data_IF_900340752700
#
_entry.id   IF_900340752700
#
_cell.length_a   1.000
_cell.length_b   1.000
_cell.length_c   1.000
_cell.angle_alpha   90.00
_cell.angle_beta   90.00
_cell.angle_gamma   90.00
#
_symmetry.space_group_name_H-M   'P 1'
#
loop_
_entity.id
_entity.type
_entity.pdbx_description
1 polymer ?
#
# COMPACT_ATOMS: atom_id res chain seq x y z
N UNK A 1 -9.02 31.41 6.62
CA UNK A 1 -9.30 30.43 5.75
C UNK A 1 -9.74 28.65 6.04
N UNK A 2 -10.13 28.23 5.12
CA UNK A 2 -10.98 27.33 4.58
C UNK A 2 -10.38 25.98 5.60
N UNK A 3 -10.69 25.33 6.41
CA UNK A 3 -10.33 24.21 6.86
C UNK A 3 -9.62 23.38 5.80
N UNK A 4 -9.35 21.91 6.43
CA UNK A 4 -8.77 21.00 5.65
C UNK A 4 -9.98 20.31 4.39
N UNK A 5 -11.12 19.87 6.03
CA UNK A 5 -12.54 19.28 5.52
C UNK A 5 -13.57 20.18 4.57
N UNK A 6 -13.44 21.61 4.87
CA UNK A 6 -13.46 22.51 3.98
C UNK A 6 -13.36 22.65 2.11
N UNK A 7 -12.46 22.47 2.71
CA UNK A 7 -11.38 22.56 1.10
C UNK A 7 -11.82 21.25 0.12
N UNK A 8 -11.73 19.94 0.92
CA UNK A 8 -12.45 19.14 0.39
C UNK A 8 -13.68 18.71 -0.20
N UNK A 9 -14.61 19.52 0.43
CA UNK A 9 -15.89 19.38 0.17
C UNK A 9 -16.16 20.31 -1.06
N UNK A 10 -15.72 21.70 -0.81
CA UNK A 10 -15.57 22.92 -2.18
C UNK A 10 -15.36 21.86 -3.44
N UNK A 11 -13.86 21.16 -3.30
CA UNK A 11 -13.41 20.23 -4.44
C UNK A 11 -14.66 18.94 -5.17
N UNK A 12 -15.08 18.34 -3.99
CA UNK A 12 -16.39 17.60 -4.51
C UNK A 12 -17.49 18.37 -5.17
N UNK A 13 -17.98 19.56 -4.81
CA UNK A 13 -19.16 20.54 -5.19
C UNK A 13 -18.74 21.15 -6.79
N UNK A 14 -17.47 21.34 -7.02
CA UNK A 14 -16.94 22.19 -8.14
C UNK A 14 -16.49 20.79 -9.33
N UNK A 15 -16.81 19.33 -8.53
CA UNK A 15 -16.50 18.53 -9.28
C UNK A 15 -15.09 18.47 -9.58
N UNK A 16 -13.75 18.52 -8.63
CA UNK A 16 -12.39 18.40 -9.33
C UNK A 16 -11.97 16.93 -8.97
N UNK A 17 -12.77 16.43 -7.75
CA UNK A 17 -12.47 15.14 -7.39
C UNK A 17 -14.29 14.67 -7.32
N UNK A 18 -13.86 13.11 -6.74
CA UNK A 18 -15.03 12.14 -7.21
C UNK A 18 -15.06 11.77 -5.67
N UNK A 19 -16.21 11.15 -5.23
CA UNK A 19 -16.55 10.87 -4.11
C UNK A 19 -16.00 9.81 -3.78
N UNK A 20 -14.92 9.74 -2.62
CA UNK A 20 -13.82 8.77 -1.53
C UNK A 20 -14.15 8.63 -0.12
N UNK A 21 -14.82 7.87 0.12
CA UNK A 21 -15.44 7.79 1.84
C UNK A 21 -14.10 7.70 2.54
N UNK A 22 -13.16 6.82 1.69
CA UNK A 22 -11.68 6.79 2.44
C UNK A 22 -11.14 8.14 2.85
N UNK A 23 -10.76 9.03 1.50
CA UNK A 23 -10.22 10.40 1.81
C UNK A 23 -11.35 11.24 2.82
N UNK A 24 -12.25 11.15 2.66
CA UNK A 24 -13.63 11.93 3.08
C UNK A 24 -13.31 11.71 4.71
N UNK A 25 -12.80 10.50 5.24
CA UNK A 25 -13.16 10.04 6.78
C UNK A 25 -11.40 10.45 7.33
N UNK A 26 -10.67 10.33 6.01
CA UNK A 26 -9.42 10.83 6.40
C UNK A 26 -8.78 12.63 6.80
N UNK A 27 -9.90 13.04 5.76
CA UNK A 27 -10.20 14.35 5.86
C UNK A 27 -10.35 14.90 7.33
N UNK A 28 -11.78 14.25 7.44
CA UNK A 28 -12.22 14.71 9.25
C UNK A 28 -11.39 14.43 9.94
N UNK A 29 -10.49 13.00 9.81
CA UNK A 29 -9.85 13.01 11.44
C UNK A 29 -8.63 13.90 11.31
N UNK A 30 -7.94 14.64 10.24
CA UNK A 30 -6.59 15.10 10.12
C UNK A 30 -7.35 16.44 10.57
N UNK A 31 -8.92 17.25 9.86
CA UNK A 31 -9.32 18.56 10.36
C UNK A 31 -9.53 18.30 12.06
N UNK A 32 -10.05 17.64 12.29
CA UNK A 32 -9.88 17.72 13.44
C UNK A 32 -8.98 17.24 15.12
N UNK A 33 -7.76 16.63 14.28
CA UNK A 33 -6.66 16.59 14.88
C UNK A 33 -5.55 18.07 14.82
N UNK A 34 -5.83 18.96 13.27
CA UNK A 34 -5.49 20.10 13.11
C UNK A 34 -5.88 21.07 13.97
N UNK A 35 -7.03 21.17 14.27
CA UNK A 35 -8.09 21.83 15.00
C UNK A 35 -7.23 22.20 16.14
N UNK A 36 -7.43 20.62 17.01
CA UNK A 36 -7.02 20.21 17.93
C UNK A 36 -5.63 20.82 19.10
N UNK A 37 -5.05 20.27 18.28
CA UNK A 37 -3.40 20.67 17.88
C UNK A 37 -3.05 22.34 18.04
N UNK A 38 -3.69 23.00 16.68
CA UNK A 38 -3.31 24.22 17.04
C UNK A 38 -4.53 25.66 17.61
N UNK A 39 -5.44 24.99 18.28
CA UNK A 39 -6.30 25.87 19.07
C UNK A 39 -5.98 25.69 20.64
N UNK A 40 -4.49 25.64 21.19
CA UNK A 40 -4.09 25.49 22.19
C UNK A 40 -4.50 26.57 23.26
N UNK A 41 -4.91 27.60 22.96
CA UNK A 41 -5.12 28.88 23.26
C UNK A 41 -6.42 29.45 23.95
N UNK A 42 -7.75 28.42 23.60
CA UNK A 42 -8.95 28.70 23.81
C UNK A 42 -9.94 27.64 24.85
N UNK A 43 -9.04 26.35 25.82
CA UNK A 43 -9.82 25.11 26.04
C UNK A 43 -9.55 25.66 27.76
N UNK A 44 -10.37 26.54 28.45
CA UNK A 44 -10.71 26.63 29.79
C UNK A 44 -11.57 26.48 29.84
N UNK A 45 -12.89 25.48 28.92
CA UNK A 45 -14.11 24.80 29.53
C UNK A 45 -14.01 23.50 28.81
N UNK A 46 -13.49 22.76 28.66
CA UNK A 46 -13.47 21.29 28.59
C UNK A 46 -12.33 20.46 29.70
N UNK A 47 -12.75 20.87 31.46
CA UNK A 47 -12.18 19.31 31.98
C UNK A 47 -13.41 18.32 32.18
N UNK A 48 -12.80 17.33 32.66
CA UNK A 48 -12.93 16.23 32.98
C UNK A 48 -14.00 14.78 32.22
N UNK A 49 -12.84 14.42 31.42
CA UNK A 49 -12.69 13.48 30.25
C UNK A 49 -11.61 12.62 30.15
N UNK A 50 -11.36 11.21 30.83
CA UNK A 50 -9.88 11.25 30.22
C UNK A 50 -9.02 11.25 29.12
N UNK A 51 -8.26 12.03 29.26
CA UNK A 51 -7.47 13.08 28.09
C UNK A 51 -6.86 11.80 27.40
N UNK A 52 -7.37 11.38 26.31
CA UNK A 52 -6.77 10.88 25.17
C UNK A 52 -5.42 11.55 24.98
N UNK A 53 -4.63 11.07 25.09
CA UNK A 53 -3.12 11.72 24.61
C UNK A 53 -3.38 11.85 23.09
N UNK A 54 -3.45 13.51 23.01
CA UNK A 54 -2.99 14.21 21.47
C UNK A 54 -2.42 13.33 20.57
N UNK A 55 -2.76 12.82 19.61
CA UNK A 55 -1.58 12.34 18.55
C UNK A 55 -0.81 13.39 18.54
N UNK A 56 0.62 13.07 18.08
CA UNK A 56 1.89 14.02 17.55
C UNK A 56 2.45 14.00 16.16
N UNK A 57 1.21 13.86 15.41
CA UNK A 57 1.17 14.16 13.74
C UNK A 57 0.17 12.79 13.06
N UNK A 58 0.24 12.55 11.91
CA UNK A 58 -0.47 12.30 10.49
C UNK A 58 0.52 11.20 9.83
N UNK A 59 0.13 10.31 9.54
CA UNK A 59 0.89 9.33 8.74
C UNK A 59 -0.15 8.50 7.57
N UNK A 60 0.00 9.06 6.31
CA UNK A 60 -1.24 8.97 5.69
C UNK A 60 -0.35 7.70 4.68
N UNK A 61 -1.11 6.86 4.68
CA UNK A 61 -0.31 5.36 3.98
C UNK A 61 -1.51 4.77 2.75
N UNK A 62 -1.08 4.79 1.92
CA UNK A 62 -1.45 3.96 0.53
C UNK A 62 -0.98 3.61 -0.66
N UNK A 63 -1.18 3.21 -1.75
CA UNK A 63 -0.85 2.81 -2.70
C UNK A 63 -0.41 3.97 -3.50
N UNK A 64 0.19 4.27 -5.21
CA UNK A 64 0.18 5.26 -5.70
C UNK A 64 -0.96 5.80 -6.17
N UNK A 65 -1.27 6.89 -6.27
CA UNK A 65 -2.75 7.64 -7.23
C UNK A 65 -4.02 8.03 -5.92
N UNK A 66 -3.74 7.09 -4.88
CA UNK A 66 -5.08 7.23 -3.85
C UNK A 66 -5.67 8.66 -3.09
N UNK A 67 -4.46 10.15 -3.57
CA UNK A 67 -5.14 10.81 -3.39
C UNK A 67 -3.76 11.41 -1.43
N UNK A 68 -2.69 10.60 -1.51
CA UNK A 68 -2.24 11.13 -0.11
C UNK A 68 -1.62 12.47 -0.43
N UNK A 69 -1.09 12.80 -1.36
CA UNK A 69 -0.62 14.11 -1.43
C UNK A 69 -1.48 14.91 -1.64
N UNK A 70 -2.94 14.69 -2.31
CA UNK A 70 -3.70 15.82 -2.38
C UNK A 70 -4.26 16.33 -1.11
N UNK A 71 -4.28 14.95 -0.02
CA UNK A 71 -4.71 15.49 1.33
C UNK A 71 -3.81 16.08 1.94
N UNK A 72 -2.85 15.71 1.90
CA UNK A 72 -1.39 16.49 2.50
C UNK A 72 -1.58 17.92 2.06
N UNK A 73 -1.64 18.47 0.80
CA UNK A 73 -1.88 19.97 0.36
C UNK A 73 -2.56 20.53 1.24
N UNK A 74 -4.27 20.24 1.28
CA UNK A 74 -5.27 20.57 1.29
C UNK A 74 -4.73 20.97 3.07
N UNK A 75 -4.34 20.08 3.56
CA UNK A 75 -4.42 20.69 4.94
C UNK A 75 -2.58 21.58 5.15
N UNK A 76 -1.48 21.40 4.38
CA UNK A 76 -0.57 22.30 4.30
C UNK A 76 -1.05 23.90 3.94
N UNK A 77 -1.91 24.05 3.12
CA UNK A 77 -2.69 25.21 2.64
C UNK A 77 -3.76 25.56 3.21
N UNK A 78 -4.63 24.86 4.47
CA UNK A 78 -5.42 25.14 5.21
C UNK A 78 -4.79 25.84 6.56
N UNK A 79 -3.45 25.44 7.22
CA UNK A 79 -2.90 25.47 7.85
C UNK A 79 -2.32 26.78 8.41
N UNK A 80 -2.78 28.30 9.68
CA UNK A 80 -2.55 29.58 9.27
C UNK A 80 -0.87 29.82 10.54
N UNK A 81 -0.09 28.70 9.97
CA UNK A 81 0.95 28.45 10.87
C UNK A 81 2.64 29.23 9.58
N UNK A 82 3.42 30.61 9.70
CA UNK A 82 3.70 31.30 9.39
C UNK A 82 5.29 30.18 8.60
N UNK A 83 5.53 29.53 9.76
CA UNK A 83 6.77 28.93 10.08
C UNK A 83 6.03 27.11 9.10
N UNK A 84 5.88 27.36 8.25
CA UNK A 84 5.76 25.64 7.85
C UNK A 84 6.39 25.54 6.68
N UNK A 85 6.65 24.01 6.63
CA UNK A 85 7.67 23.46 5.07
C UNK A 85 6.90 22.25 4.75
N UNK A 86 6.91 22.11 3.37
CA UNK A 86 7.05 20.64 2.32
C UNK A 86 8.02 20.80 1.92
N UNK A 87 8.74 19.32 2.29
CA UNK A 87 10.15 18.77 1.36
C UNK A 87 9.80 17.15 1.22
N UNK A 88 10.76 16.56 0.51
CA UNK A 88 10.78 15.19 0.79
C UNK A 88 11.28 14.79 1.36
N UNK A 89 11.18 13.15 1.88
CA UNK A 89 12.08 13.18 2.82
C UNK A 89 13.44 13.41 3.37
N UNK A 90 13.93 12.31 1.84
CA UNK A 90 15.25 12.12 1.70
C UNK A 90 16.05 13.30 1.76
N UNK A 91 15.64 14.61 1.23
CA UNK A 91 15.54 15.97 0.67
C UNK A 91 16.16 16.34 2.11
N UNK A 92 14.97 16.32 3.26
CA UNK A 92 14.97 16.81 4.41
C UNK A 92 16.24 15.94 5.08
N UNK A 93 16.60 14.34 4.77
CA UNK A 93 17.27 13.86 5.52
C UNK A 93 18.84 14.45 5.31
N UNK A 94 19.26 14.95 3.96
CA UNK A 94 20.23 15.24 3.77
C UNK A 94 20.69 16.51 4.44
N UNK A 95 19.32 17.46 4.49
CA UNK A 95 19.68 18.72 5.12
C UNK A 95 20.66 18.56 6.96
N UNK A 96 19.37 17.38 7.33
CA UNK A 96 19.93 17.00 9.05
C UNK A 96 20.94 16.61 9.01
N UNK A 97 21.99 15.46 8.11
CA UNK A 97 22.65 15.08 8.30
C UNK A 97 23.90 15.90 8.28
N UNK A 98 24.21 17.04 6.90
CA UNK A 98 24.75 17.92 6.49
C UNK A 98 25.05 18.95 8.23
N UNK A 99 23.79 19.59 8.71
CA UNK A 99 24.01 20.03 9.86
C UNK A 99 24.32 19.44 11.25
N UNK A 100 24.01 17.94 11.10
CA UNK A 100 24.92 17.18 12.64
C UNK A 100 26.56 17.35 12.06
N UNK A 101 26.80 17.23 10.61
CA UNK A 101 28.13 17.28 10.53
C UNK A 101 28.78 18.43 10.96
N UNK A 102 28.32 19.45 10.44
CA UNK A 102 28.70 20.85 10.74
C UNK A 102 28.84 20.74 12.28
N UNK A 103 27.79 20.34 12.51
CA UNK A 103 27.87 20.65 14.45
C UNK A 103 29.04 19.96 14.92
N UNK A 104 29.17 18.71 14.55
CA UNK A 104 30.11 17.81 15.53
C UNK A 104 31.36 18.37 15.14
N UNK A 105 31.81 19.08 14.28
CA UNK A 105 33.17 19.70 14.04
C UNK A 105 33.42 20.96 14.81
N UNK A 106 32.35 21.96 14.85
CA UNK A 106 32.50 22.57 16.08
C UNK A 106 31.85 22.67 17.45
N UNK A 107 31.30 21.52 17.90
CA UNK A 107 31.20 21.27 18.99
C UNK A 107 31.52 20.10 19.45
N UNK A 108 32.37 19.97 20.74
CA UNK A 108 33.14 18.52 20.91
C UNK A 108 31.81 17.89 21.79
N UNK A 109 31.59 18.41 22.85
CA UNK A 109 30.98 18.43 24.19
C UNK A 109 29.41 18.66 24.24
N UNK A 110 29.10 18.75 23.06
CA UNK A 110 27.44 18.78 23.17
C UNK A 110 26.27 17.75 22.15
N UNK A 111 25.43 17.73 22.58
CA UNK A 111 24.79 16.71 21.84
C UNK A 111 24.05 16.69 20.59
N UNK A 112 24.64 16.55 19.36
CA UNK A 112 24.80 17.21 17.87
C UNK A 112 23.28 17.41 17.60
N UNK A 113 22.77 15.98 17.63
CA UNK A 113 21.37 15.88 17.56
C UNK A 113 20.32 16.64 17.82
N UNK A 114 20.08 17.01 19.32
CA UNK A 114 19.34 17.54 19.94
C UNK A 114 19.80 18.93 19.68
N UNK A 115 20.96 19.63 19.52
CA UNK A 115 20.59 20.90 18.74
C UNK A 115 20.21 21.07 17.09
N UNK A 116 20.45 20.40 16.75
CA UNK A 116 19.91 20.31 14.89
C UNK A 116 18.73 20.34 15.48
N UNK A 117 17.95 19.32 16.18
CA UNK A 117 16.60 19.42 16.34
C UNK A 117 15.84 20.12 16.68
N UNK A 118 16.40 21.11 17.74
CA UNK A 118 15.88 22.30 18.35
C UNK A 118 16.12 23.39 17.28
N UNK A 119 17.14 22.95 16.25
CA UNK A 119 17.12 24.72 15.39
C UNK A 119 16.06 24.37 14.20
N UNK A 120 15.37 23.24 14.00
CA UNK A 120 14.98 22.98 12.86
C UNK A 120 13.29 22.98 13.02
N UNK A 121 13.03 22.69 14.69
CA UNK A 121 11.57 22.95 15.07
C UNK A 121 11.55 24.71 15.04
N UNK A 122 12.67 24.77 15.86
CA UNK A 122 12.31 26.69 15.84
C UNK A 122 12.15 27.23 14.26
N UNK A 123 12.86 26.59 13.48
CA UNK A 123 12.62 26.91 11.77
C UNK A 123 11.13 26.63 11.41
N UNK A 124 11.03 25.56 11.26
CA UNK A 124 9.74 24.61 11.15
C UNK A 124 8.57 23.68 12.48
N UNK A 125 7.69 24.96 12.38
CA UNK A 125 6.48 24.68 13.30
C UNK A 125 5.20 23.22 13.08
N UNK A 126 5.19 23.27 10.86
CA UNK A 126 4.28 22.64 10.47
C UNK A 126 5.19 21.73 9.93
N UNK A 127 5.20 20.57 9.42
CA UNK A 127 6.20 20.12 8.53
C UNK A 127 5.41 18.87 7.57
N UNK A 128 5.27 18.80 6.32
CA UNK A 128 4.77 17.69 5.23
C UNK A 128 6.05 17.20 4.78
N UNK A 129 5.91 15.73 4.94
CA UNK A 129 7.48 14.87 4.28
C UNK A 129 5.90 14.65 2.90
N UNK A 130 6.41 14.59 1.97
CA UNK A 130 6.42 13.97 1.14
C UNK A 130 7.17 12.60 0.51
N UNK A 131 6.48 11.40 0.39
CA UNK A 131 7.29 10.09 -0.32
C UNK A 131 8.19 9.69 0.99
N UNK A 132 7.74 9.40 2.69
CA UNK A 132 8.19 9.17 3.45
C UNK A 132 8.65 7.77 3.69
N UNK A 133 9.81 7.34 3.10
CA UNK A 133 10.58 5.88 2.83
C UNK A 133 11.94 5.93 3.39
N UNK A 134 12.56 4.77 4.12
CA UNK A 134 14.02 4.63 4.37
C UNK A 134 14.64 3.64 3.84
N UNK A 135 15.38 4.00 3.61
CA UNK A 135 16.87 2.99 2.53
C UNK A 135 17.99 2.65 3.22
N UNK A 136 18.54 4.36 4.11
CA UNK A 136 19.51 3.60 4.77
C UNK A 136 19.82 3.71 6.07
N UNK A 137 20.75 2.88 6.52
CA UNK A 137 20.69 2.94 8.09
C UNK A 137 20.99 4.02 8.64
N UNK A 138 22.03 4.84 8.06
CA UNK A 138 22.93 6.44 8.54
C UNK A 138 20.93 7.11 8.68
N UNK A 139 20.21 6.99 8.08
CA UNK A 139 18.96 7.60 8.32
C UNK A 139 18.14 7.11 9.47
N UNK A 140 18.02 5.44 9.47
CA UNK A 140 17.14 4.66 10.56
C UNK A 140 18.18 5.32 11.85
N UNK A 141 19.34 5.39 11.81
CA UNK A 141 19.99 5.37 13.10
C UNK A 141 19.54 6.32 14.06
N UNK A 142 19.07 7.37 13.76
CA UNK A 142 18.89 8.76 14.24
C UNK A 142 17.14 9.20 14.28
N UNK A 143 16.41 8.46 12.97
CA UNK A 143 15.45 8.96 12.72
C UNK A 143 14.44 9.23 14.43
N UNK A 144 14.32 8.19 15.00
CA UNK A 144 13.75 8.10 16.07
C UNK A 144 13.67 9.19 17.19
N UNK A 145 14.79 9.42 17.21
CA UNK A 145 15.68 10.74 18.16
C UNK A 145 15.21 12.01 17.71
N UNK A 146 15.27 12.01 16.36
CA UNK A 146 15.06 13.44 15.57
C UNK A 146 13.46 13.89 15.63
N UNK A 147 12.99 12.72 15.77
CA UNK A 147 11.07 12.60 15.31
C UNK A 147 10.64 12.96 16.90
N UNK A 148 11.34 12.70 18.16
CA UNK A 148 10.76 12.92 19.26
C UNK A 148 11.64 14.11 19.38
N UNK A 149 12.38 14.88 19.24
CA UNK A 149 12.80 15.97 19.34
C UNK A 149 12.21 16.94 18.91
N UNK A 150 11.78 16.76 17.65
CA UNK A 150 10.68 17.62 16.95
C UNK A 150 9.30 17.77 17.52
N UNK A 151 8.60 16.75 18.30
CA UNK A 151 7.57 16.71 18.54
C UNK A 151 7.77 17.28 20.17
N UNK A 152 8.52 17.07 20.92
CA UNK A 152 8.60 18.00 21.75
C UNK A 152 9.10 19.26 21.78
N UNK A 153 9.24 20.07 20.93
CA UNK A 153 10.11 21.14 20.32
C UNK A 153 8.09 22.09 19.62
N UNK A 154 7.08 20.79 19.56
CA UNK A 154 6.01 20.97 19.12
C UNK A 154 5.93 21.22 17.64
N UNK A 155 6.68 20.66 16.75
CA UNK A 155 6.37 20.81 15.86
C UNK A 155 5.16 19.36 15.30
N UNK A 156 4.35 19.68 14.00
CA UNK A 156 3.29 19.52 14.10
C UNK A 156 3.96 18.59 12.35
N UNK A 157 3.93 17.33 12.63
CA UNK A 157 4.20 16.28 11.32
C UNK A 157 3.24 16.06 10.78
N UNK A 158 3.24 15.88 9.00
CA UNK A 158 1.91 15.22 8.14
C UNK A 158 3.08 14.68 7.52
N UNK A 159 3.27 12.70 7.17
CA UNK A 159 3.95 12.36 6.34
C UNK A 159 2.60 11.70 4.82
N UNK A 160 3.33 11.45 3.96
CA UNK A 160 2.74 10.21 3.01
C UNK A 160 4.06 9.54 2.75
N UNK A 161 3.21 8.13 2.27
CA UNK A 161 4.04 6.99 2.13
C UNK A 161 2.93 6.13 1.52
N UNK A 162 3.66 5.21 0.72
CA UNK A 162 3.27 4.23 -0.23
C UNK A 162 3.80 2.81 0.49
N UNK A 163 4.09 2.82 1.88
CA UNK A 163 4.47 1.65 2.73
C UNK A 163 3.08 2.21 4.18
N UNK A 164 3.35 0.90 4.57
CA UNK A 164 2.68 1.21 5.86
C UNK A 164 3.81 0.88 7.34
N UNK A 165 3.59 1.93 8.18
CA UNK A 165 4.83 2.14 9.05
C UNK A 165 5.41 0.84 9.60
N UNK A 166 4.86 -0.66 9.74
CA UNK A 166 5.65 -1.44 10.16
C UNK A 166 5.81 -2.28 8.55
N UNK A 167 5.86 -1.62 7.60
CA UNK A 167 6.77 -1.90 6.68
C UNK A 167 7.85 -1.08 6.19
N UNK A 168 8.46 -0.15 6.69
CA UNK A 168 9.31 0.95 6.82
C UNK A 168 10.54 0.27 7.13
N UNK A 169 12.02 0.10 6.14
CA UNK A 169 13.38 -0.37 6.38
C UNK A 169 12.84 -1.68 6.72
N UNK A 170 11.80 -2.65 6.05
CA UNK A 170 11.93 -4.03 6.05
C UNK A 170 12.79 -4.94 6.32
N UNK A 171 13.89 -4.57 5.25
CA UNK A 171 15.00 -5.63 4.91
C UNK A 171 15.79 -4.63 5.20
N UNK A 172 16.11 -3.78 5.98
CA UNK A 172 17.13 -3.20 6.58
C UNK A 172 18.24 -3.37 7.42
N UNK A 173 19.51 -3.31 7.76
CA UNK A 173 20.20 -3.57 8.72
C UNK A 173 20.34 -3.29 9.82
N UNK A 174 20.17 -4.10 11.02
CA UNK A 174 20.03 -3.58 12.28
C UNK A 174 18.51 -3.45 12.81
N UNK A 175 17.77 -3.56 11.96
CA UNK A 175 16.40 -3.64 11.98
C UNK A 175 15.25 -3.27 13.17
N UNK A 176 16.00 -4.34 14.41
CA UNK A 176 15.57 -4.52 15.82
C UNK A 176 15.86 -3.01 16.17
N UNK A 177 16.69 -2.13 15.74
CA UNK A 177 16.79 -0.71 16.28
C UNK A 177 16.01 0.52 15.90
N UNK A 178 15.31 -0.11 14.47
CA UNK A 178 14.57 1.00 13.89
C UNK A 178 12.80 0.58 14.64
N UNK A 179 12.73 -0.48 14.89
CA UNK A 179 11.63 -0.84 15.86
C UNK A 179 10.67 0.05 16.91
N UNK A 180 11.77 0.28 17.61
CA UNK A 180 11.40 1.95 18.08
C UNK A 180 10.41 2.49 17.48
N UNK A 181 11.32 3.51 16.87
CA UNK A 181 10.34 4.08 15.72
C UNK A 181 9.03 3.72 15.32
N UNK A 182 9.06 2.39 14.82
CA UNK A 182 7.94 1.91 14.14
C UNK A 182 6.85 1.94 15.53
N UNK A 183 6.89 1.71 16.52
CA UNK A 183 6.03 1.97 17.46
C UNK A 183 5.53 3.01 17.90
N UNK A 184 6.54 3.92 17.74
CA UNK A 184 6.58 5.73 17.73
C UNK A 184 5.42 5.97 16.87
N UNK A 185 5.11 5.70 15.95
CA UNK A 185 4.61 6.30 14.40
C UNK A 185 3.11 5.61 14.89
N UNK A 186 3.04 4.22 15.02
CA UNK A 186 1.75 3.75 15.26
C UNK A 186 1.02 3.69 16.36
N UNK A 187 1.61 4.31 17.59
CA UNK A 187 1.21 4.52 19.30
C UNK A 187 0.98 6.04 19.19
N UNK A 188 1.68 6.99 18.54
CA UNK A 188 1.88 8.31 18.40
C UNK A 188 1.56 9.40 17.85
N UNK A 189 1.43 8.35 16.34
CA UNK A 189 0.58 9.24 15.35
C UNK A 189 -0.69 8.92 15.24
N UNK A 190 -1.62 10.03 14.29
CA UNK A 190 -2.73 9.20 13.46
C UNK A 190 -2.11 8.38 12.60
N UNK A 191 -2.10 7.46 12.31
CA UNK A 191 -2.09 6.20 11.21
C UNK A 191 -3.19 6.24 10.58
N UNK A 192 -3.63 6.60 9.04
CA UNK A 192 -4.48 6.36 8.29
C UNK A 192 -3.95 5.74 6.77
N UNK A 193 -4.96 4.74 6.53
CA UNK A 193 -4.64 4.09 5.46
C UNK A 193 -5.77 5.03 4.35
N UNK A 194 -5.19 5.45 3.60
CA UNK A 194 -6.04 5.86 2.11
C UNK A 194 -6.15 4.56 1.39
N UNK A 195 -5.67 3.73 0.54
CA UNK A 195 -6.88 2.91 0.08
C UNK A 195 -8.01 2.65 0.35
N UNK A 196 -8.67 3.11 -0.69
CA UNK A 196 -10.27 2.64 -0.94
C UNK A 196 -10.92 1.90 0.09
N UNK A 197 -11.13 1.79 1.15
CA UNK A 197 -12.04 1.24 2.09
C UNK A 197 -12.27 -0.21 1.31
N UNK A 198 -11.19 -1.01 1.64
CA UNK A 198 -11.09 -2.49 2.03
C UNK A 198 -9.99 -2.69 1.89
N UNK A 199 -9.60 -3.37 3.32
CA UNK A 199 -9.05 -4.46 3.24
C UNK A 199 -9.09 -5.59 3.24
N UNK A 200 -9.08 -5.77 1.98
CA UNK A 200 -9.50 -6.94 0.94
C UNK A 200 -8.26 -7.94 1.47
N UNK A 201 -7.50 -7.93 2.04
CA UNK A 201 -6.49 -9.10 1.85
C UNK A 201 -6.33 -9.97 3.00
N UNK A 202 -7.61 -10.31 3.66
CA UNK A 202 -7.14 -11.01 4.56
C UNK A 202 -9.26 -11.59 4.46
N UNK A 203 -9.96 -10.80 4.67
CA UNK A 203 -11.34 -10.88 4.65
C UNK A 203 -12.55 -10.71 3.87
N UNK A 204 -11.95 -11.09 2.34
CA UNK A 204 -13.37 -11.40 0.98
C UNK A 204 -13.81 -12.53 1.74
N UNK A 205 -15.00 -12.46 1.90
CA UNK A 205 -15.68 -13.95 1.94
C UNK A 205 -15.84 -14.09 0.82
N UNK A 206 -15.20 -14.78 -0.34
CA UNK A 206 -15.81 -15.67 -1.51
C UNK A 206 -17.20 -16.65 -0.88
N UNK A 207 -18.22 -16.61 -0.75
CA UNK A 207 -19.38 -16.94 -1.40
C UNK A 207 -19.54 -16.82 -3.17
N UNK A 208 -19.37 -18.14 -3.17
CA UNK A 208 -19.67 -18.47 -4.89
C UNK A 208 -18.38 -19.39 -5.67
N UNK A 209 -18.67 -19.83 -6.83
CA UNK A 209 -18.09 -20.63 -7.37
C UNK A 209 -16.62 -19.57 -8.25
N UNK A 210 -15.19 -20.50 -8.21
CA UNK A 210 -13.94 -19.87 -8.24
C UNK A 210 -13.30 -20.59 -9.68
N UNK A 211 -14.22 -21.29 -10.24
CA UNK A 211 -13.75 -21.92 -11.62
C UNK A 211 -15.15 -22.28 -12.21
N UNK A 212 -15.24 -21.64 -13.22
CA UNK A 212 -16.26 -21.32 -14.21
C UNK A 212 -15.31 -22.43 -15.50
N UNK A 213 -16.62 -23.62 -15.74
CA UNK A 213 -16.20 -24.40 -16.95
C UNK A 213 -17.48 -25.28 -17.36
N UNK A 214 -17.87 -25.52 -18.63
CA UNK A 214 -16.54 -25.38 -19.85
C UNK A 214 -16.89 -23.44 -20.19
N UNK A 215 -15.74 -23.27 -21.28
CA UNK A 215 -15.74 -21.99 -21.99
C UNK A 215 -17.31 -21.54 -22.65
N UNK A 216 -18.12 -20.81 -22.24
CA UNK A 216 -19.05 -20.16 -22.80
C UNK A 216 -19.33 -19.05 -22.52
N UNK A 217 -20.76 -18.47 -22.70
CA UNK A 217 -21.08 -16.89 -22.35
C UNK A 217 -21.87 -17.28 -20.63
N UNK A 218 -22.18 -17.59 -20.01
CA UNK A 218 -22.37 -18.15 -19.29
C UNK A 218 -21.12 -17.98 -17.72
N UNK A 219 -20.02 -18.67 -18.36
CA UNK A 219 -19.08 -18.51 -17.62
C UNK A 219 -18.11 -17.08 -17.45
N UNK A 220 -18.34 -16.59 -19.08
CA UNK A 220 -17.71 -15.13 -18.93
C UNK A 220 -18.44 -14.21 -18.32
N UNK A 221 -19.66 -14.44 -17.76
CA UNK A 221 -20.72 -13.27 -17.33
C UNK A 221 -20.78 -13.64 -15.86
N UNK A 222 -20.00 -14.80 -15.40
CA UNK A 222 -20.13 -15.36 -14.09
C UNK A 222 -18.63 -14.46 -13.76
N UNK A 223 -17.34 -14.93 -14.26
CA UNK A 223 -16.22 -14.49 -13.96
C UNK A 223 -16.25 -12.52 -14.21
N UNK A 224 -16.77 -12.45 -15.22
CA UNK A 224 -17.24 -10.69 -15.34
C UNK A 224 -18.14 -9.85 -13.97
N UNK A 225 -18.62 -10.91 -13.35
CA UNK A 225 -19.42 -10.64 -11.95
C UNK A 225 -18.99 -10.70 -11.15
N UNK A 226 -18.43 -11.16 -10.78
CA UNK A 226 -16.77 -11.65 -10.07
C UNK A 226 -15.85 -10.63 -9.84
N UNK A 227 -15.41 -10.81 -10.82
CA UNK A 227 -14.71 -9.20 -11.11
C UNK A 227 -15.26 -7.83 -10.61
N UNK A 228 -16.16 -7.76 -11.51
CA UNK A 228 -17.16 -6.35 -10.57
C UNK A 228 -17.46 -6.26 -9.19
N UNK A 229 -17.59 -7.42 -8.70
CA UNK A 229 -17.77 -7.20 -7.16
C UNK A 229 -16.36 -6.98 -6.53
N UNK A 230 -15.56 -7.67 -6.95
CA UNK A 230 -14.19 -7.55 -6.47
C UNK A 230 -13.77 -6.48 -6.15
N UNK A 231 -13.45 -5.86 -7.80
CA UNK A 231 -13.27 -4.18 -8.30
C UNK A 231 -13.86 -2.71 -7.53
N UNK A 232 -15.42 -3.39 -7.19
CA UNK A 232 -16.02 -2.56 -6.70
C UNK A 232 -16.50 -1.70 -8.15
N UNK A 233 -16.46 -2.09 -8.95
CA UNK A 233 -16.72 -1.17 -10.52
C UNK A 233 -15.75 -0.32 -11.13
N UNK A 234 -14.83 -0.69 -10.68
CA UNK A 234 -13.84 0.59 -10.53
C UNK A 234 -13.04 0.13 -12.12
N UNK A 235 -13.24 1.29 -12.78
CA UNK A 235 -11.76 0.88 -14.22
C UNK A 235 -10.96 0.53 -14.11
N UNK A 236 -10.48 -0.19 -15.45
CA UNK A 236 -9.30 -1.03 -15.35
C UNK A 236 -7.98 0.05 -15.21
N UNK A 237 -7.03 -0.15 -14.95
CA UNK A 237 -5.63 0.56 -14.82
C UNK A 237 -4.46 -0.41 -15.40
N UNK A 238 -3.80 0.12 -16.22
CA UNK A 238 -2.38 -0.53 -16.33
C UNK A 238 -1.91 -0.59 -14.85
N UNK A 239 -0.52 -1.31 -14.87
CA UNK A 239 0.52 -1.39 -13.97
C UNK A 239 1.80 -2.15 -14.40
N UNK A 240 3.17 -1.34 -14.37
CA UNK A 240 4.24 -2.35 -14.53
C UNK A 240 4.43 -2.60 -13.34
N UNK A 241 5.37 -4.10 -13.17
CA UNK A 241 6.25 -4.80 -12.15
C UNK A 241 7.86 -4.76 -12.80
N UNK A 242 8.56 -3.96 -11.95
CA UNK A 242 9.72 -4.30 -12.00
C UNK A 242 10.54 -5.63 -11.74
N UNK A 243 11.18 -6.45 -11.88
CA UNK A 243 11.09 -7.68 -11.36
C UNK A 243 12.81 -8.04 -11.80
N UNK A 244 14.33 -7.80 -11.15
CA UNK A 244 15.32 -7.98 -11.58
C UNK A 244 15.49 -7.14 -12.89
N UNK A 245 15.25 -6.49 -13.56
CA UNK A 245 15.67 -5.27 -14.91
C UNK A 245 14.76 -5.81 -15.65
N UNK A 246 13.51 -6.64 -15.42
CA UNK A 246 12.49 -6.54 -16.89
C UNK A 246 11.25 -5.90 -15.98
N UNK A 247 10.63 -5.49 -17.18
CA UNK A 247 9.29 -5.14 -16.80
C UNK A 247 8.02 -5.98 -17.13
N UNK A 248 7.55 -6.06 -16.82
CA UNK A 248 6.01 -6.86 -16.32
C UNK A 248 4.87 -5.71 -16.40
N UNK A 249 4.27 -5.82 -17.61
CA UNK A 249 2.85 -4.45 -17.90
C UNK A 249 1.97 -5.90 -17.69
N UNK A 250 0.88 -5.19 -16.50
CA UNK A 250 -0.36 -5.95 -16.30
C UNK A 250 -1.44 -5.18 -16.94
N UNK A 251 -2.43 -5.04 -17.77
CA UNK A 251 -3.06 -4.72 -18.69
C UNK A 251 -4.22 -4.36 -17.75
N UNK A 252 -4.99 -5.30 -17.13
CA UNK A 252 -6.41 -4.86 -16.52
C UNK A 252 -5.83 -5.35 -14.85
N UNK A 253 -5.85 -4.39 -13.70
CA UNK A 253 -5.94 -4.21 -12.42
C UNK A 253 -7.03 -3.34 -12.03
N UNK A 254 -7.55 -3.45 -10.96
CA UNK A 254 -8.38 -2.26 -10.19
C UNK A 254 -8.43 -2.99 -8.89
N UNK A 255 -8.32 -2.72 -7.74
CA UNK A 255 -8.43 -2.86 -6.35
C UNK A 255 -7.59 -3.97 -5.66
N UNK A 256 -6.47 -4.37 -6.20
CA UNK A 256 -5.49 -5.28 -5.82
C UNK A 256 -6.03 -6.63 -6.27
N UNK A 257 -7.22 -6.59 -7.52
CA UNK A 257 -7.11 -7.61 -8.19
C UNK A 257 -6.59 -7.28 -9.77
N UNK A 258 -5.90 -8.46 -10.47
CA UNK A 258 -5.29 -8.57 -11.62
C UNK A 258 -6.37 -9.51 -12.54
N UNK A 259 -6.35 -9.46 -13.96
CA UNK A 259 -7.15 -10.07 -14.75
C UNK A 259 -6.16 -10.13 -16.13
N UNK A 260 -6.22 -12.12 -16.26
CA UNK A 260 -5.04 -12.06 -17.59
C UNK A 260 -5.98 -13.14 -18.26
N UNK A 261 -5.42 -13.26 -19.60
CA UNK A 261 -5.45 -14.06 -20.65
C UNK A 261 -4.68 -15.04 -19.58
N UNK A 262 -5.04 -16.65 -20.15
CA UNK A 262 -3.85 -17.59 -20.35
C UNK A 262 -2.98 -16.98 -20.85
N UNK A 263 -3.10 -17.09 -22.54
CA UNK A 263 -1.83 -16.48 -22.96
C UNK A 263 -1.09 -15.51 -22.71
N UNK A 264 -1.28 -14.49 -21.56
CA UNK A 264 -0.84 -13.54 -21.06
C UNK A 264 0.03 -14.17 -19.85
N UNK A 265 -0.13 -15.07 -19.41
CA UNK A 265 0.70 -16.01 -18.24
C UNK A 265 1.38 -16.85 -18.68
N UNK A 266 0.71 -17.78 -19.56
CA UNK A 266 1.56 -19.44 -20.42
C UNK A 266 1.97 -19.10 -21.50
N UNK A 267 1.64 -18.25 -22.36
CA UNK A 267 2.12 -18.23 -23.80
C UNK A 267 3.47 -17.38 -24.04
N UNK A 268 3.19 -16.24 -23.07
CA UNK A 268 4.89 -15.50 -22.67
C UNK A 268 6.09 -16.39 -22.17
N UNK A 269 7.30 -15.82 -22.47
CA UNK A 269 8.09 -16.62 -22.08
C UNK A 269 8.45 -16.13 -20.46
N UNK A 270 7.35 -16.22 -19.62
CA UNK A 270 7.41 -16.18 -18.10
C UNK A 270 7.77 -17.01 -17.39
N UNK A 271 8.35 -16.55 -15.95
CA UNK A 271 9.07 -17.98 -14.90
C UNK A 271 8.44 -17.75 -13.26
N UNK A 272 9.19 -18.64 -13.04
CA UNK A 272 8.71 -18.68 -11.23
C UNK A 272 9.06 -17.15 -10.73
N UNK A 273 9.74 -16.49 -10.77
CA UNK A 273 9.89 -15.02 -10.12
C UNK A 273 8.88 -14.22 -10.75
N UNK A 274 8.53 -14.03 -11.81
CA UNK A 274 7.27 -13.09 -12.23
C UNK A 274 5.90 -13.69 -11.74
N UNK A 275 5.60 -15.07 -11.84
CA UNK A 275 4.39 -15.52 -11.15
C UNK A 275 4.65 -15.05 -9.47
N UNK A 276 5.57 -14.93 -8.68
CA UNK A 276 6.16 -14.82 -7.16
C UNK A 276 5.90 -13.40 -7.28
N UNK A 277 5.69 -12.53 -8.12
CA UNK A 277 6.16 -10.89 -7.99
C UNK A 277 4.37 -10.97 -8.31
N UNK A 278 3.29 -11.16 -9.04
CA UNK A 278 2.51 -11.34 -9.43
C UNK A 278 1.24 -11.40 -8.20
N UNK A 279 1.98 -13.12 -7.50
CA UNK A 279 1.05 -13.13 -6.55
C UNK A 279 1.33 -12.43 -5.61
N UNK A 280 2.64 -11.65 -4.82
CA UNK A 280 2.84 -11.22 -4.10
C UNK A 280 2.15 -9.45 -4.03
N UNK A 281 2.11 -9.09 -5.37
CA UNK A 281 1.63 -7.37 -5.62
C UNK A 281 -0.50 -7.66 -5.64
N UNK A 282 -0.67 -8.63 -6.08
CA UNK A 282 -2.36 -8.84 -6.13
C UNK A 282 -2.95 -10.11 -4.96
N UNK A 283 -3.63 -9.94 -4.33
CA UNK A 283 -4.76 -10.69 -3.45
C UNK A 283 -5.68 -11.33 -4.42
N UNK A 284 -6.11 -10.85 -5.17
CA UNK A 284 -7.38 -11.60 -6.35
C UNK A 284 -6.67 -11.65 -7.66
N UNK A 285 -6.52 -13.07 -8.61
CA UNK A 285 -6.05 -13.15 -9.50
C UNK A 285 -7.38 -14.09 -10.41
N UNK A 286 -7.70 -13.36 -11.58
CA UNK A 286 -8.30 -13.74 -12.60
C UNK A 286 -7.41 -14.41 -13.88
N UNK A 287 -8.14 -15.64 -14.07
CA UNK A 287 -6.90 -16.28 -15.13
C UNK A 287 -8.35 -16.67 -16.04
N UNK A 288 -8.08 -16.08 -17.62
CA UNK A 288 -9.49 -16.56 -18.33
C UNK A 288 -8.90 -17.32 -19.08
N UNK A 289 -9.99 -18.00 -20.14
CA UNK A 289 -9.81 -19.02 -21.19
C UNK A 289 -8.52 -20.20 -21.40
N UNK A 290 -8.87 -20.58 -20.11
CA UNK A 290 -7.44 -21.74 -20.19
C UNK A 290 -7.93 -22.80 -20.97
N UNK A 291 -7.36 -23.35 -22.19
CA UNK A 291 -7.64 -24.21 -22.78
C UNK A 291 -7.06 -25.52 -22.68
N UNK A 292 -8.25 -27.17 -23.16
CA UNK A 292 -7.84 -27.84 -22.94
C UNK A 292 -6.25 -27.84 -23.66
N UNK A 293 -4.65 -28.23 -23.15
CA UNK A 293 -3.93 -28.13 -23.50
C UNK A 293 -3.34 -29.93 -23.90
N UNK A 294 -3.07 -29.59 -25.15
CA UNK A 294 -2.25 -30.74 -26.15
C UNK A 294 -1.19 -30.94 -25.97
N UNK A 295 -0.29 -32.89 -26.04
CA UNK A 295 0.91 -32.74 -25.23
C UNK A 295 2.04 -31.64 -25.88
N UNK A 296 2.12 -31.54 -27.14
CA UNK A 296 2.57 -29.73 -27.49
C UNK A 296 2.81 -28.69 -26.77
N UNK A 297 1.71 -28.77 -25.94
CA UNK A 297 2.05 -27.08 -25.33
C UNK A 297 2.48 -27.55 -23.71
N UNK A 298 3.27 -28.40 -23.80
CA UNK A 298 4.35 -28.33 -23.13
C UNK A 298 4.66 -27.22 -22.16
N UNK A 299 5.53 -26.39 -22.78
CA UNK A 299 5.98 -25.51 -21.76
C UNK A 299 4.71 -24.42 -21.11
N UNK A 300 3.58 -24.18 -21.86
CA UNK A 300 2.42 -23.52 -21.17
C UNK A 300 1.73 -24.36 -20.13
N UNK A 301 1.70 -25.79 -20.22
CA UNK A 301 1.55 -27.09 -19.00
C UNK A 301 2.64 -26.43 -17.84
N UNK A 302 3.90 -26.44 -18.15
CA UNK A 302 4.92 -25.99 -17.16
C UNK A 302 4.70 -24.91 -16.43
N UNK A 303 4.52 -23.93 -17.53
CA UNK A 303 4.22 -22.42 -16.82
C UNK A 303 3.12 -22.36 -15.97
N UNK A 304 2.08 -23.21 -16.09
CA UNK A 304 0.75 -23.15 -15.63
C UNK A 304 0.93 -23.79 -14.36
N UNK A 305 1.95 -24.96 -14.13
CA UNK A 305 1.96 -25.44 -13.19
C UNK A 305 2.99 -24.49 -12.07
N UNK A 306 3.61 -23.80 -12.71
CA UNK A 306 4.61 -22.94 -12.17
C UNK A 306 3.42 -21.31 -11.67
N UNK A 307 2.50 -21.15 -12.26
CA UNK A 307 1.85 -19.94 -11.53
C UNK A 307 0.64 -20.47 -10.89
N UNK A 308 0.33 -21.52 -10.63
CA UNK A 308 -0.74 -22.18 -9.38
C UNK A 308 0.02 -22.85 -8.21
N UNK A 309 0.87 -22.45 -8.54
CA UNK A 309 2.17 -23.27 -7.22
C UNK A 309 2.77 -22.19 -6.48
N UNK A 310 2.87 -20.78 -7.70
CA UNK A 310 3.19 -19.60 -6.79
C UNK A 310 2.02 -18.52 -6.19
N UNK A 311 0.65 -19.15 -6.66
CA UNK A 311 -0.51 -18.50 -6.18
C UNK A 311 -0.68 -19.28 -5.06
N UNK A 312 -0.80 -20.48 -5.24
CA UNK A 312 -1.49 -21.41 -3.98
C UNK A 312 -0.40 -21.12 -2.60
N UNK A 313 0.74 -21.07 -2.68
CA UNK A 313 1.92 -21.09 -1.70
C UNK A 313 2.14 -19.57 -0.98
N UNK A 314 1.59 -18.42 -1.84
CA UNK A 314 1.37 -17.08 -1.45
C UNK A 314 -0.78 -17.01 -0.97
N UNK A 315 -1.16 -18.14 -0.85
CA UNK A 315 -2.66 -17.96 -0.84
C UNK A 315 -3.28 -17.30 -0.95
N UNK A 316 -3.21 -16.93 -2.44
CA UNK A 316 -3.63 -15.70 -3.30
C UNK A 316 -5.09 -16.69 -4.08
N UNK A 317 -6.32 -15.76 -3.98
CA UNK A 317 -7.64 -16.10 -4.77
C UNK A 317 -7.46 -15.69 -6.15
N UNK A 318 -8.11 -17.25 -6.31
CA UNK A 318 -8.01 -16.92 -7.72
C UNK A 318 -9.22 -17.28 -8.37
N UNK A 319 -10.31 -16.88 -9.46
CA UNK A 319 -11.01 -17.32 -10.19
C UNK A 319 -10.30 -17.03 -11.86
N UNK A 320 -11.34 -18.55 -12.51
CA UNK A 320 -10.76 -19.42 -13.48
C UNK A 320 -11.77 -19.53 -14.34
N UNK A 321 -11.67 -19.15 -15.95
CA UNK A 321 -12.74 -19.37 -16.80
C UNK A 321 -11.81 -20.88 -17.45
N UNK A 322 -12.07 -22.04 -17.59
CA UNK A 322 -11.16 -23.06 -18.89
C UNK A 322 -12.66 -23.94 -19.48
N UNK A 323 -11.83 -24.32 -20.37
CA UNK A 323 -12.47 -25.62 -21.78
C UNK A 323 -12.49 -26.73 -20.70
N UNK A 324 -12.76 -27.02 -19.68
CA UNK A 324 -13.11 -28.31 -19.08
C UNK A 324 -12.75 -28.43 -17.68
N UNK A 325 -13.14 -29.52 -17.15
CA UNK A 325 -12.84 -29.43 -15.48
C UNK A 325 -11.05 -29.38 -15.22
N UNK A 326 -10.11 -29.51 -14.07
CA UNK A 326 -9.08 -29.48 -14.14
C UNK A 326 -8.45 -31.02 -14.28
N UNK A 327 -9.14 -31.68 -14.46
CA UNK A 327 -8.71 -33.31 -14.72
C UNK A 327 -8.83 -33.48 -16.40
N UNK A 328 -8.68 -32.42 -17.26
CA UNK A 328 -9.18 -32.85 -18.27
C UNK A 328 -8.32 -32.09 -19.27
N UNK A 329 -7.75 -30.73 -18.35
CA UNK A 329 -6.66 -29.66 -19.07
C UNK A 329 -5.15 -30.07 -19.45
N UNK A 330 -5.01 -31.26 -19.07
CA UNK A 330 -3.55 -32.11 -19.64
C UNK A 330 -3.83 -33.53 -19.16
N UNK A 331 -4.41 -33.83 -20.11
CA UNK A 331 -4.50 -35.01 -19.91
C UNK A 331 -3.60 -35.95 -20.71
N UNK A 332 -3.03 -36.06 -21.64
CA UNK A 332 -1.62 -36.73 -21.87
C UNK A 332 -0.39 -35.81 -22.61
N UNK A 333 0.84 -36.55 -21.83
CA UNK A 333 2.02 -36.05 -22.01
C UNK A 333 2.95 -36.42 -21.21
N UNK A 334 4.48 -35.83 -21.14
CA UNK A 334 5.40 -35.85 -20.19
C UNK A 334 5.07 -35.54 -18.52
N UNK A 335 4.64 -34.26 -18.57
CA UNK A 335 4.62 -33.56 -17.33
C UNK A 335 3.12 -34.08 -16.81
N UNK A 336 2.75 -35.45 -17.02
CA UNK A 336 1.74 -35.89 -16.15
C UNK A 336 1.09 -35.94 -14.68
N UNK A 337 2.40 -36.25 -14.48
CA UNK A 337 2.36 -36.60 -12.97
C UNK A 337 3.14 -34.91 -12.00
N UNK A 338 3.77 -34.13 -12.40
CA UNK A 338 3.44 -33.06 -11.96
C UNK A 338 2.49 -31.97 -11.97
N UNK A 339 1.50 -32.49 -13.59
CA UNK A 339 0.44 -31.57 -13.51
C UNK A 339 -1.04 -32.28 -12.38
N UNK A 340 -0.89 -33.36 -11.98
CA UNK A 340 -1.50 -34.02 -10.96
C UNK A 340 -1.34 -33.42 -9.40
N UNK A 341 -0.65 -32.85 -9.30
CA UNK A 341 -0.11 -32.04 -8.23
C UNK A 341 -1.27 -30.33 -8.43
N UNK A 342 -0.41 -29.85 -9.41
CA UNK A 342 -1.85 -28.44 -10.03
C UNK A 342 -3.18 -29.07 -9.99
N UNK A 343 -3.56 -30.15 -10.74
CA UNK A 343 -5.25 -30.73 -10.04
C UNK A 343 -5.57 -30.37 -8.52
N UNK A 344 -4.15 -30.93 -7.40
CA UNK A 344 -5.01 -31.22 -6.49
C UNK A 344 -4.93 -29.85 -5.76
N UNK A 345 -3.83 -29.02 -5.95
CA UNK A 345 -4.27 -27.38 -5.65
C UNK A 345 -5.25 -26.69 -6.58
N UNK A 346 -5.90 -26.74 -7.50
CA UNK A 346 -6.88 -26.58 -8.02
C UNK A 346 -7.87 -26.67 -7.21
N UNK A 347 -8.02 -27.78 -6.69
CA UNK A 347 -9.58 -27.89 -6.24
C UNK A 347 -9.17 -27.84 -4.72
N UNK A 348 -8.49 -27.51 -4.14
CA UNK A 348 -8.02 -26.96 -2.61
C UNK A 348 -8.51 -25.45 -3.01
N UNK A 349 -7.94 -24.37 -3.62
CA UNK A 349 -8.13 -23.48 -3.91
C UNK A 349 -9.80 -23.16 -4.22
N UNK A 350 -10.85 -24.42 -4.49
CA UNK A 350 -11.96 -24.24 -5.04
C UNK A 350 -13.41 -24.40 -3.53
N UNK A 351 -11.99 -24.93 -1.99
CA UNK A 351 -12.46 -25.03 -1.28
C UNK A 351 -12.79 -24.09 -0.68
N UNK A 352 -13.97 -23.87 0.28
CA UNK A 352 -14.46 -23.07 1.23
C UNK A 352 -13.54 -23.17 2.80
N UNK A 353 -12.16 -24.30 2.99
CA UNK A 353 -11.07 -23.85 3.84
C UNK A 353 -10.39 -23.06 3.33
N UNK A 354 -10.01 -22.95 1.84
CA UNK A 354 -9.16 -21.86 1.55
C UNK A 354 -9.23 -20.69 1.28
N UNK A 355 -10.76 -20.51 0.32
CA UNK A 355 -10.91 -18.84 0.78
C UNK A 355 -11.76 -18.42 1.96
#
# INVERSE_FOLDING_TARGET
MKSPLSTYNDYLDKNLIKVDDQQRLAIQEIDTFLSESLNKGSSIYLSLKKRKKLPKGVYLYGEAGVGKTMLMDMCFNSVNVVKKKRIHFQEFMIDIHNRLHQKRKTSKNSDPLLSVGQEVASEIKFLCFDEFQIYDIADASIIERLFTILFEEGTIIISTSNLKPNKLYADGLHRDRFIPFINYLENDCLVINLNNGKDYRKNRVIDGETYFSPLNDASNESINEMFKKFSNGSPYSEKTLFIKGRELKIERQALGCARFEFEDLCGKPLGAEDFLSIAKEFDIIFIENIPKMSPEKRNEAKRFISLIDALYDNKNKVFITADGEPEELYVKGDSKFEFQRCISRLHEMRSKEYL
#
